data_IF_749305235019
#
_entry.id   IF_749305235019
#
_cell.length_a   1.000
_cell.length_b   1.000
_cell.length_c   1.000
_cell.angle_alpha   90.00
_cell.angle_beta   90.00
_cell.angle_gamma   90.00
#
_symmetry.space_group_name_H-M   'P 1'
#
loop_
_entity.id
_entity.type
_entity.pdbx_description
1 polymer ?
#
# COMPACT_ATOMS: atom_id res chain seq x y z
N UNK A 1 16.80 11.65 13.77
CA UNK A 1 16.78 10.77 12.31
C UNK A 1 15.25 10.24 11.99
N UNK A 2 14.98 10.60 10.77
CA UNK A 2 13.50 10.36 10.33
C UNK A 2 13.21 8.86 10.44
N UNK A 3 12.72 8.24 10.75
CA UNK A 3 12.40 6.61 10.76
C UNK A 3 10.92 6.46 10.93
N UNK A 4 10.42 5.47 9.80
CA UNK A 4 9.08 5.01 10.33
C UNK A 4 8.69 3.44 10.35
N UNK A 5 8.42 3.18 11.49
CA UNK A 5 8.47 2.05 11.56
C UNK A 5 6.98 1.16 11.37
N UNK A 6 7.98 -0.08 10.44
CA UNK A 6 6.74 -0.89 10.07
C UNK A 6 7.01 -1.94 11.21
N UNK A 7 5.26 -2.65 11.71
CA UNK A 7 5.51 -4.16 12.66
C UNK A 7 5.33 -5.16 11.65
N UNK A 8 6.64 -5.96 12.50
CA UNK A 8 6.38 -7.77 11.81
C UNK A 8 5.11 -8.20 11.94
N UNK A 9 4.36 -7.85 12.62
CA UNK A 9 3.02 -8.61 13.44
C UNK A 9 2.20 -7.57 13.23
N UNK A 10 1.32 -7.66 12.59
CA UNK A 10 -0.06 -7.04 12.07
C UNK A 10 -0.66 -6.23 13.35
N UNK A 11 -0.88 -7.42 14.36
CA UNK A 11 -1.63 -7.48 15.64
C UNK A 11 -0.72 -5.77 16.37
N UNK A 12 0.26 -5.03 15.96
CA UNK A 12 1.18 -4.16 16.79
C UNK A 12 0.94 -3.06 15.55
N UNK A 13 -0.06 -3.06 14.72
CA UNK A 13 -0.51 -1.91 13.96
C UNK A 13 -1.29 -0.99 14.08
N UNK A 14 -2.26 -1.33 15.47
CA UNK A 14 -2.87 -0.33 16.07
C UNK A 14 -2.20 0.55 16.82
N UNK A 15 -0.85 0.42 17.57
CA UNK A 15 -0.09 1.49 17.88
C UNK A 15 0.85 2.43 16.75
N UNK A 16 0.70 2.50 15.56
CA UNK A 16 0.72 3.08 14.58
C UNK A 16 0.11 3.99 13.74
N UNK A 17 0.38 4.94 12.81
CA UNK A 17 0.09 5.63 11.82
C UNK A 17 -0.57 4.86 10.60
N UNK A 18 -0.05 3.83 10.52
CA UNK A 18 -0.48 2.91 9.10
C UNK A 18 -2.42 2.31 9.29
N UNK A 19 -3.12 3.27 8.18
CA UNK A 19 -4.28 2.77 7.81
C UNK A 19 -4.15 1.54 7.29
N UNK A 20 -5.78 1.25 7.76
CA UNK A 20 -6.26 -0.13 7.37
C UNK A 20 -6.77 0.23 5.75
N UNK A 21 -5.92 -0.63 4.75
CA UNK A 21 -6.61 -0.37 3.52
C UNK A 21 -7.62 -1.62 3.18
N UNK A 22 -7.93 -1.93 1.79
CA UNK A 22 -8.34 -3.06 1.54
C UNK A 22 -7.71 -4.48 1.62
N UNK A 23 -7.88 -5.68 1.65
CA UNK A 23 -7.49 -7.00 0.82
C UNK A 23 -7.45 -6.95 -0.10
N UNK A 24 -6.64 -7.19 -0.95
CA UNK A 24 -6.67 -7.58 -2.40
C UNK A 24 -6.47 -9.07 -2.36
N UNK A 25 -6.84 -10.09 -3.48
CA UNK A 25 -6.28 -11.39 -3.44
C UNK A 25 -4.94 -11.42 -4.24
N UNK A 26 -4.25 -12.95 -3.35
CA UNK A 26 -3.30 -12.29 -3.87
C UNK A 26 -2.13 -11.57 -3.36
N UNK A 27 -2.22 -11.19 -3.17
CA UNK A 27 -1.56 -9.35 -2.06
C UNK A 27 -1.68 -9.59 -0.96
N UNK A 28 -3.01 -9.40 -0.32
CA UNK A 28 -2.90 -9.33 1.15
C UNK A 28 -3.44 -7.77 1.47
N UNK A 29 -3.95 -7.35 2.60
CA UNK A 29 -4.03 -6.57 3.40
C UNK A 29 -3.67 -5.50 3.01
N UNK A 30 -3.81 -4.40 2.55
CA UNK A 30 -3.00 -3.36 1.86
C UNK A 30 -3.13 -2.21 3.61
N UNK A 31 -2.31 -1.77 3.99
CA UNK A 31 -1.50 -0.30 4.91
C UNK A 31 -1.26 0.87 3.87
N UNK A 32 -1.45 2.04 4.42
CA UNK A 32 -1.33 3.33 4.03
C UNK A 32 -0.72 3.99 4.97
N UNK A 33 0.24 5.08 5.51
CA UNK A 33 1.04 5.63 6.24
C UNK A 33 0.23 6.87 5.99
N UNK A 34 -0.49 7.48 7.48
CA UNK A 34 -1.70 8.10 7.92
C UNK A 34 -2.29 9.07 7.09
N UNK A 35 -2.88 7.83 6.07
CA UNK A 35 -3.93 8.17 4.85
C UNK A 35 -4.84 8.57 5.01
N UNK A 36 -5.23 9.98 4.88
CA UNK A 36 -6.67 10.09 5.24
C UNK A 36 -7.69 10.92 3.61
N UNK A 37 -8.76 10.81 3.34
CA UNK A 37 -9.45 11.49 2.49
C UNK A 37 -9.24 12.65 1.59
N UNK A 38 -8.97 13.30 2.71
CA UNK A 38 -8.89 14.77 2.71
C UNK A 38 -7.29 15.39 2.66
N UNK A 39 -6.41 14.73 2.97
CA UNK A 39 -5.17 15.00 2.91
C UNK A 39 -4.44 15.42 1.30
N UNK A 40 -3.27 16.14 1.54
CA UNK A 40 -2.69 17.05 0.12
C UNK A 40 -1.40 15.91 -0.42
N UNK A 41 -1.63 15.83 -1.62
CA UNK A 41 -0.62 14.70 -2.65
C UNK A 41 0.77 14.79 -2.43
N UNK A 42 1.55 15.88 -1.07
CA UNK A 42 2.44 16.39 -1.22
C UNK A 42 3.03 16.01 0.52
N UNK A 43 1.79 15.21 1.19
CA UNK A 43 1.99 14.62 2.25
C UNK A 43 1.88 13.05 2.04
N UNK A 44 1.36 12.87 0.81
CA UNK A 44 1.27 10.66 0.62
C UNK A 44 2.85 10.49 0.97
N UNK A 45 2.53 9.21 1.65
CA UNK A 45 3.74 8.44 1.74
C UNK A 45 3.66 7.49 0.87
N UNK A 46 4.61 7.53 0.16
CA UNK A 46 4.67 6.66 -1.29
C UNK A 46 5.25 5.29 -0.60
N UNK A 47 4.71 4.58 0.38
CA UNK A 47 4.96 3.44 0.72
C UNK A 47 3.38 2.57 0.87
N UNK A 48 3.48 1.08 0.98
CA UNK A 48 2.14 0.75 1.51
C UNK A 48 2.67 -0.86 2.27
N UNK A 49 2.17 -1.33 2.80
CA UNK A 49 2.52 -2.24 3.52
C UNK A 49 1.11 -3.40 3.19
N UNK A 50 1.83 -4.95 3.05
CA UNK A 50 1.08 -6.22 2.70
C UNK A 50 1.38 -7.30 3.93
N UNK A 51 0.13 -7.39 4.57
CA UNK A 51 0.17 -8.50 5.30
C UNK A 51 -1.00 -9.62 4.97
N UNK A 52 -0.29 -10.57 5.08
CA UNK A 52 -0.74 -12.13 5.01
C UNK A 52 -1.24 -12.57 6.34
N UNK A 53 -2.08 -13.50 7.11
CA UNK A 53 -2.27 -14.47 8.24
C UNK A 53 -1.63 -13.55 9.32
N UNK A 54 -1.79 -12.23 9.22
CA UNK A 54 -1.19 -11.36 10.69
C UNK A 54 0.26 -10.99 10.70
N UNK A 55 0.86 -11.40 9.41
CA UNK A 55 2.52 -11.19 9.34
C UNK A 55 2.81 -10.44 8.48
N UNK A 56 3.64 -9.38 8.61
CA UNK A 56 4.28 -8.91 7.26
C UNK A 56 4.74 -9.18 6.56
N UNK A 57 4.28 -9.49 5.21
CA UNK A 57 4.36 -10.67 3.82
C UNK A 57 5.73 -9.95 2.82
N UNK A 58 4.99 -8.61 2.49
CA UNK A 58 5.53 -7.69 1.40
C UNK A 58 5.59 -6.49 1.71
N UNK A 59 6.29 -5.25 1.07
CA UNK A 59 5.84 -3.70 1.08
C UNK A 59 6.42 -3.71 -0.13
N UNK A 60 5.83 -2.55 -0.57
CA UNK A 60 5.98 -1.73 -1.75
C UNK A 60 5.71 0.01 -1.84
N UNK A 61 6.71 0.20 -3.12
CA UNK A 61 6.39 2.01 -3.45
C UNK A 61 5.08 2.35 -4.03
N UNK A 62 4.18 3.12 -4.11
CA UNK A 62 3.33 4.13 -5.09
C UNK A 62 3.84 5.24 -5.03
N UNK A 63 4.58 5.67 -6.39
CA UNK A 63 5.07 6.71 -6.63
C UNK A 63 3.78 7.31 -7.18
N UNK A 64 3.78 8.88 -7.24
CA UNK A 64 2.66 9.96 -7.98
C UNK A 64 3.98 10.29 -9.01
N UNK A 65 4.05 9.30 -9.85
CA UNK A 65 4.73 9.54 -11.57
C UNK A 65 4.68 8.39 -12.14
N UNK A 66 4.70 8.19 -13.64
CA UNK A 66 4.86 7.79 -14.58
C UNK A 66 6.12 6.91 -14.75
N UNK A 67 6.56 5.98 -13.98
CA UNK A 67 7.68 5.19 -13.98
C UNK A 67 7.59 4.36 -15.57
N UNK A 68 8.58 4.39 -16.46
CA UNK A 68 8.11 3.58 -17.48
C UNK A 68 8.87 2.28 -17.62
N UNK A 69 9.42 1.83 -16.40
CA UNK A 69 9.83 0.18 -16.41
C UNK A 69 9.06 -0.60 -16.35
N UNK A 70 9.05 -1.82 -16.99
CA UNK A 70 8.25 -2.88 -16.98
C UNK A 70 7.79 -3.34 -15.44
N UNK A 71 8.78 -3.13 -14.47
CA UNK A 71 8.71 -3.62 -12.97
C UNK A 71 7.74 -2.76 -12.46
N UNK A 72 7.64 -1.30 -12.91
CA UNK A 72 6.20 -1.05 -12.17
C UNK A 72 4.79 -1.55 -13.03
N UNK A 73 3.94 -1.36 -12.01
CA UNK A 73 2.14 -1.70 -12.52
C UNK A 73 2.18 0.06 -12.16
N UNK A 74 0.99 0.05 -13.20
CA UNK A 74 -0.02 1.70 -13.40
C UNK A 74 -1.08 1.21 -12.47
N UNK A 75 -1.61 0.87 -11.66
CA UNK A 75 -3.27 0.87 -11.56
C UNK A 75 -4.12 2.13 -11.71
N UNK A 76 -5.42 1.97 -12.31
CA UNK A 76 -6.16 3.19 -12.59
C UNK A 76 -7.07 3.85 -11.69
N UNK A 77 -7.30 4.75 -11.76
CA UNK A 77 -8.23 5.59 -10.61
C UNK A 77 -9.35 4.74 -10.17
N UNK A 78 -9.44 3.67 -10.73
CA UNK A 78 -10.93 2.93 -10.65
C UNK A 78 -10.27 1.83 -10.10
N UNK A 79 -9.44 1.62 -9.34
CA UNK A 79 -8.84 0.34 -8.93
C UNK A 79 -8.22 0.63 -7.40
N UNK A 80 -8.21 1.95 -7.12
CA UNK A 80 -7.83 2.74 -5.78
C UNK A 80 -8.68 1.91 -4.70
N UNK A 81 -9.43 1.60 -4.81
CA UNK A 81 -10.83 1.51 -3.79
C UNK A 81 -10.74 -0.19 -3.29
N UNK A 82 -9.96 -0.58 -4.22
CA UNK A 82 -9.91 -1.71 -4.17
C UNK A 82 -8.66 -2.63 -3.24
N UNK A 83 -7.39 -1.59 -2.82
CA UNK A 83 -6.51 -1.71 -2.24
C UNK A 83 -6.42 -0.60 -1.06
N UNK A 84 -6.98 0.65 -1.11
CA UNK A 84 -7.16 2.08 -0.18
C UNK A 84 -8.11 2.38 0.58
N UNK A 85 -8.13 2.56 1.60
CA UNK A 85 -9.18 2.81 2.61
C UNK A 85 -8.97 3.43 3.57
N UNK A 86 -9.30 5.15 3.42
CA UNK A 86 -10.08 5.62 2.27
C UNK A 86 -9.35 5.80 1.35
N UNK A 87 -9.66 6.25 0.02
CA UNK A 87 -8.99 6.80 -1.10
C UNK A 87 -8.97 8.16 -0.72
N UNK A 88 -7.26 8.86 -0.42
CA UNK A 88 -6.67 10.35 -1.06
C UNK A 88 -7.63 11.04 -1.80
N UNK A 89 -8.42 11.90 -1.95
CA UNK A 89 -9.19 12.52 -3.38
C UNK A 89 -8.01 13.15 -4.22
N UNK A 90 -6.85 13.04 -3.56
CA UNK A 90 -5.85 14.32 -4.14
C UNK A 90 -5.21 12.97 -5.56
N UNK A 91 -5.48 12.09 -5.22
CA UNK A 91 -4.61 10.64 -6.31
C UNK A 91 -5.44 10.78 -7.49
N UNK A 92 -6.66 10.81 -7.46
CA UNK A 92 -8.08 11.21 -8.84
C UNK A 92 -7.33 12.35 -9.46
N UNK A 93 -6.48 13.02 -9.41
CA UNK A 93 -5.69 14.20 -10.02
C UNK A 93 -4.53 14.43 -10.32
N UNK A 94 -3.40 13.17 -9.46
CA UNK A 94 -2.24 13.30 -9.40
C UNK A 94 -1.29 12.76 -10.36
N UNK A 95 -2.56 12.63 -11.33
CA UNK A 95 -1.78 11.60 -13.14
C UNK A 95 -1.63 10.29 -12.15
N UNK A 96 -0.44 9.65 -13.22
CA UNK A 96 -0.31 8.08 -13.11
C UNK A 96 0.72 7.90 -11.42
N UNK A 97 -0.12 6.71 -11.04
CA UNK A 97 0.90 6.06 -9.87
C UNK A 97 1.37 4.98 -10.23
N UNK A 98 2.82 4.63 -9.93
CA UNK A 98 3.19 3.40 -10.45
C UNK A 98 3.47 2.91 -8.95
N UNK A 99 3.66 1.73 -8.96
CA UNK A 99 3.36 1.19 -7.82
C UNK A 99 4.42 -0.58 -8.17
N UNK A 100 5.44 -0.19 -6.61
CA UNK A 100 5.83 -1.85 -7.15
C UNK A 100 5.85 -2.69 -5.91
N UNK A 101 5.78 -4.30 -6.13
CA UNK A 101 5.82 -4.48 -4.83
C UNK A 101 7.06 -5.78 -4.07
N UNK A 102 7.59 -5.94 -3.09
CA UNK A 102 8.78 -6.37 -2.96
C UNK A 102 8.55 -7.34 -1.67
N UNK A 103 8.48 -8.39 -2.02
CA UNK A 103 8.06 -9.34 -1.38
C UNK A 103 8.97 -10.26 -0.44
N UNK A 104 8.89 -10.34 0.77
CA UNK A 104 9.83 -10.93 2.09
C UNK A 104 10.20 -12.39 2.25
N UNK A 105 9.21 -12.60 1.17
CA UNK A 105 8.88 -14.38 1.48
C UNK A 105 8.10 -14.92 0.16
N UNK A 106 8.36 -15.87 -0.72
CA UNK A 106 7.70 -16.58 -1.39
C UNK A 106 7.21 -16.00 -2.89
N UNK A 107 6.12 -16.20 -3.33
CA UNK A 107 5.77 -15.32 -4.39
C UNK A 107 4.03 -14.80 -4.23
N UNK A 108 3.79 -13.95 -4.66
CA UNK A 108 2.41 -13.00 -4.47
C UNK A 108 1.23 -14.32 -4.45
N UNK A 109 1.26 -15.01 -5.86
CA UNK A 109 0.17 -16.29 -5.41
C UNK A 109 0.22 -16.91 -4.34
N UNK A 110 0.86 -16.96 -3.37
CA UNK A 110 0.74 -18.02 -2.48
C UNK A 110 0.05 -17.12 -1.54
N UNK A 111 -0.26 -15.74 -1.53
CA UNK A 111 -1.18 -14.82 -0.08
C UNK A 111 -2.47 -14.64 -0.95
N UNK A 112 -2.81 -15.89 -0.63
CA UNK A 112 -4.41 -16.24 -1.00
C UNK A 112 -5.61 -15.71 0.29
N UNK A 113 -5.10 -15.59 1.02
CA UNK A 113 -5.67 -15.26 2.36
C UNK A 113 -5.67 -14.04 2.88
N UNK A 114 -6.99 -13.35 2.97
CA UNK A 114 -7.38 -12.05 3.86
C UNK A 114 -8.03 -12.62 5.41
N UNK A 115 -7.24 -12.99 6.27
CA UNK A 115 -8.14 -13.36 7.63
C UNK A 115 -7.77 -11.95 8.34
#
# INVERSE_FOLDING_TARGET
MASIRIPHQESAIGSTAWVKGHCFPAMGVHYWYAATRDMSCDNFFPVFLLYNGGVLNAFGWAFQADLSSSRFEHPTTSSFAAFMNPVPQCLYNAGKLSTLHIYLNGNPQSDLICN
#
